data_IF_692728115814
#
_entry.id   IF_692728115814
#
_cell.length_a   1.000
_cell.length_b   1.000
_cell.length_c   1.000
_cell.angle_alpha   90.00
_cell.angle_beta   90.00
_cell.angle_gamma   90.00
#
_symmetry.space_group_name_H-M   'P 1'
#
loop_
_entity.id
_entity.type
_entity.pdbx_description
1 polymer ?
#
# COMPACT_ATOMS: atom_id res chain seq x y z
N UNK A 1 2.38 -13.19 1.28
CA UNK A 1 1.32 -13.04 2.79
C UNK A 1 0.62 -12.73 2.50
N UNK A 2 -1.09 -12.79 3.31
CA UNK A 2 -2.47 -12.00 2.84
C UNK A 2 -2.34 -10.70 2.73
N UNK A 3 -3.37 -10.41 1.86
CA UNK A 3 -3.56 -8.94 1.54
C UNK A 3 -3.45 -8.05 3.23
N UNK A 4 -4.09 -8.79 3.92
CA UNK A 4 -4.82 -8.37 5.23
C UNK A 4 -2.99 -8.25 6.19
N UNK A 5 -2.52 -9.11 5.92
CA UNK A 5 -0.85 -8.85 7.21
C UNK A 5 -0.40 -7.65 6.17
N UNK A 6 -0.34 -7.43 5.23
CA UNK A 6 0.08 -6.65 3.95
C UNK A 6 -0.46 -5.07 4.50
N UNK A 7 -1.55 -5.23 4.56
CA UNK A 7 -2.04 -3.75 4.96
C UNK A 7 -2.04 -3.82 6.89
N UNK A 8 -1.77 -4.34 7.44
CA UNK A 8 -1.32 -4.19 8.61
C UNK A 8 -0.22 -3.40 9.00
N UNK A 9 0.90 -4.21 8.31
CA UNK A 9 2.37 -3.65 8.25
C UNK A 9 2.15 -2.27 7.56
N UNK A 10 1.42 -1.91 6.47
CA UNK A 10 1.44 -0.82 5.79
C UNK A 10 1.23 -0.07 6.92
N UNK A 11 0.14 -0.01 7.67
CA UNK A 11 -0.75 0.84 8.83
C UNK A 11 0.39 0.92 9.70
N UNK A 12 1.21 0.08 10.18
CA UNK A 12 2.56 0.34 11.31
C UNK A 12 3.37 1.50 10.76
N UNK A 13 3.43 1.15 9.23
CA UNK A 13 5.00 2.18 8.85
C UNK A 13 4.38 3.96 8.31
N UNK A 14 2.60 3.68 8.13
CA UNK A 14 2.34 5.11 7.86
C UNK A 14 1.50 5.75 9.03
N UNK A 15 1.14 4.92 10.15
CA UNK A 15 1.07 5.45 11.51
C UNK A 15 2.09 6.81 11.80
N UNK A 16 1.58 8.04 12.04
CA UNK A 16 2.62 8.61 12.56
C UNK A 16 3.92 9.13 11.25
N UNK A 17 3.25 9.11 9.85
CA UNK A 17 4.17 9.82 8.89
C UNK A 17 3.65 11.03 8.41
N UNK A 18 2.49 11.66 8.90
CA UNK A 18 1.68 12.67 8.88
C UNK A 18 1.29 12.42 7.02
N UNK A 19 1.05 10.77 6.33
CA UNK A 19 0.50 11.15 5.25
C UNK A 19 -0.49 11.35 4.93
N UNK A 20 -0.99 12.45 3.99
CA UNK A 20 -2.72 13.06 4.19
C UNK A 20 -2.87 13.04 2.66
N UNK A 21 -2.35 12.28 1.82
CA UNK A 21 -2.86 11.42 0.45
C UNK A 21 -3.50 9.97 0.50
N UNK A 22 -4.28 9.67 -0.39
CA UNK A 22 -4.44 8.67 -0.76
C UNK A 22 -3.65 7.62 -2.35
N UNK A 23 -3.30 6.39 -1.69
CA UNK A 23 -2.53 5.98 -3.06
C UNK A 23 -3.21 4.48 -2.57
N UNK A 24 -3.87 3.80 -4.22
CA UNK A 24 -4.39 2.63 -4.27
C UNK A 24 -2.96 1.87 -5.07
N UNK A 25 -2.93 0.44 -4.47
CA UNK A 25 -1.79 -0.43 -4.78
C UNK A 25 -3.12 -1.65 -5.39
N UNK A 26 -2.91 -1.71 -7.08
CA UNK A 26 -3.64 -2.55 -7.33
C UNK A 26 -2.43 -3.97 -7.86
N UNK A 27 -3.21 -4.88 -6.95
CA UNK A 27 -2.52 -6.00 -7.16
C UNK A 27 -3.25 -7.10 -8.14
N UNK A 28 -3.65 -6.59 -9.27
CA UNK A 28 -4.45 -7.23 -9.95
C UNK A 28 -6.07 -8.20 -9.15
N UNK A 29 -5.08 -9.51 -9.60
CA UNK A 29 -5.83 -10.80 -8.99
C UNK A 29 -5.65 -11.05 -7.94
N UNK A 30 -4.65 -10.86 -7.35
CA UNK A 30 -4.14 -11.07 -5.85
C UNK A 30 -5.10 -9.80 -5.02
N UNK A 31 -5.85 -8.80 -5.37
CA UNK A 31 -6.58 -8.17 -4.96
C UNK A 31 -5.88 -6.21 -4.73
N UNK A 32 -6.64 -5.96 -4.31
CA UNK A 32 -6.18 -4.22 -3.78
C UNK A 32 -5.90 -3.67 -2.30
N UNK A 33 -4.80 -2.91 -2.16
CA UNK A 33 -4.97 -2.19 -0.58
C UNK A 33 -5.17 -0.64 -0.99
N UNK A 34 -5.94 -0.32 -0.33
CA UNK A 34 -5.88 1.59 -0.98
C UNK A 34 -5.68 2.33 0.99
N UNK A 35 -4.58 3.01 1.07
CA UNK A 35 -4.03 4.03 2.16
C UNK A 35 -4.81 5.11 1.73
N UNK A 36 -5.58 5.93 2.32
CA UNK A 36 -6.26 6.93 2.87
C UNK A 36 -5.98 7.53 3.80
N UNK A 37 -4.90 8.48 3.82
CA UNK A 37 -4.29 8.79 4.90
C UNK A 37 -3.37 7.99 6.05
N UNK A 38 -3.66 7.30 7.22
CA UNK A 38 -3.19 6.43 8.08
C UNK A 38 -4.13 5.39 8.26
N UNK A 39 -5.60 5.17 7.29
CA UNK A 39 -6.20 4.33 7.14
C UNK A 39 -5.54 3.30 5.84
N UNK A 40 -6.06 2.26 6.62
CA UNK A 40 -5.61 1.35 5.26
C UNK A 40 -6.44 -0.33 4.79
N UNK A 41 -6.93 -0.28 3.91
CA UNK A 41 -8.04 -0.60 3.68
C UNK A 41 -8.08 -1.89 2.42
N UNK A 42 -8.28 -3.03 2.50
CA UNK A 42 -8.00 -4.05 1.12
C UNK A 42 -9.28 -3.58 0.44
N UNK A 43 -10.34 -2.59 0.26
CA UNK A 43 -11.73 -2.99 -0.53
C UNK A 43 -11.03 -1.46 -1.86
N UNK A 44 -11.33 -2.04 -2.65
CA UNK A 44 -11.00 -0.78 -4.01
C UNK A 44 -11.98 0.27 -3.73
N UNK A 45 -10.93 0.96 -3.48
CA UNK A 45 -11.61 2.87 -3.98
C UNK A 45 -10.81 3.69 -4.17
N UNK A 46 -11.14 4.53 -5.17
CA UNK A 46 -10.14 5.51 -5.83
C UNK A 46 -9.36 6.50 -4.84
N UNK A 47 -8.64 6.75 -5.17
CA UNK A 47 -7.06 6.95 -4.37
C UNK A 47 -6.68 7.98 -5.65
N UNK A 48 -5.55 9.44 -4.69
CA UNK A 48 -5.03 10.07 -5.73
C UNK A 48 -3.86 9.64 -6.10
N UNK A 49 -3.07 8.45 -6.00
CA UNK A 49 -2.03 7.76 -7.04
C UNK A 49 -2.64 6.40 -6.69
N UNK A 50 -2.63 5.97 -7.88
CA UNK A 50 -2.76 4.60 -8.26
C UNK A 50 -1.95 3.96 -8.69
N UNK A 51 -1.01 2.50 -7.78
CA UNK A 51 0.28 2.04 -8.30
C UNK A 51 -0.48 0.43 -8.70
N UNK A 52 0.11 -0.14 -10.16
CA UNK A 52 -0.15 -1.47 -10.49
C UNK A 52 0.75 -1.91 -9.97
N UNK A 53 1.03 -3.17 -9.81
CA UNK A 53 2.45 -3.83 -9.41
C UNK A 53 1.48 -5.56 -8.49
N UNK A 54 2.16 -6.52 -8.75
CA UNK A 54 2.23 -7.69 -8.22
C UNK A 54 2.27 -7.62 -6.88
N UNK A 55 1.24 -8.71 -6.00
CA UNK A 55 1.97 -8.92 -4.74
C UNK A 55 3.26 -9.05 -4.12
N UNK A 56 4.54 -9.63 -5.21
CA UNK A 56 5.53 -9.74 -4.95
C UNK A 56 6.28 -8.38 -4.63
N UNK A 57 5.72 -7.78 -5.31
CA UNK A 57 6.28 -6.41 -5.26
C UNK A 57 6.07 -5.37 -4.52
N UNK A 58 4.73 -5.62 -4.36
CA UNK A 58 4.63 -4.93 -2.23
C UNK A 58 5.05 -5.42 -1.84
N UNK A 59 5.16 -6.48 -1.40
CA UNK A 59 6.09 -7.52 -0.33
C UNK A 59 7.60 -7.04 0.09
N UNK A 60 8.34 -6.75 -1.16
CA UNK A 60 9.47 -6.47 -1.99
C UNK A 60 9.60 -4.66 -1.29
N UNK A 61 8.45 -4.02 -1.78
CA UNK A 61 8.41 -2.14 -1.29
C UNK A 61 8.38 -2.56 0.32
N UNK A 62 7.68 -3.29 0.79
CA UNK A 62 7.12 -3.13 2.16
C UNK A 62 8.33 -3.61 3.13
N UNK A 63 9.06 -4.67 2.62
CA UNK A 63 10.44 -5.21 3.13
C UNK A 63 11.78 -3.81 3.24
N UNK A 64 11.37 -2.78 2.58
CA UNK A 64 11.92 -1.51 2.09
C UNK A 64 13.44 -1.63 1.34
N UNK A 65 13.34 -2.77 0.26
CA UNK A 65 13.93 -2.86 -0.64
C UNK A 65 13.66 -1.43 -2.13
N UNK A 66 12.26 -1.38 -2.04
CA UNK A 66 11.99 -0.53 -2.94
C UNK A 66 11.97 1.00 -1.54
N UNK A 67 12.45 1.48 -1.83
CA UNK A 67 13.02 2.90 -1.16
C UNK A 67 11.54 4.00 -1.89
N UNK A 68 10.95 4.67 -1.41
CA UNK A 68 9.94 6.39 -1.84
C UNK A 68 10.48 7.20 -2.88
N UNK A 69 11.31 7.01 -2.25
CA UNK A 69 12.60 8.16 -3.49
C UNK A 69 13.12 7.69 -4.38
N UNK A 70 12.34 6.85 -5.43
CA UNK A 70 12.59 6.34 -6.68
C UNK A 70 11.61 6.99 -7.70
N UNK A 71 11.33 8.00 -7.41
CA UNK A 71 10.94 8.98 -8.84
C UNK A 71 11.00 10.36 -8.79
#
# INVERSE_FOLDING_TARGET
>A
MSMDAIAEKMRSKVTGSGFERSVKFDCGSDGVIVLDGEAVSTTDAPADCTITLSKDDLENLLAGELSPTAA
#
